data_IF_840057477580
#
_entry.id   IF_840057477580
#
_cell.length_a   1.000
_cell.length_b   1.000
_cell.length_c   1.000
_cell.angle_alpha   90.00
_cell.angle_beta   90.00
_cell.angle_gamma   90.00
#
_symmetry.space_group_name_H-M   'P 1'
#
loop_
_entity.id
_entity.type
_entity.pdbx_description
1 polymer ?
#
# COMPACT_ATOMS: atom_id res chain seq x y z
N UNK A 1 0.86 -15.50 -21.68
CA UNK A 1 0.00 -15.51 -20.05
C UNK A 1 -1.00 -15.31 -19.90
N UNK A 2 -1.55 -16.25 -18.72
CA UNK A 2 -3.36 -15.58 -18.26
C UNK A 2 -2.94 -15.41 -16.93
N UNK A 3 -3.96 -14.41 -16.79
CA UNK A 3 -4.57 -14.07 -15.45
C UNK A 3 -6.17 -14.28 -14.93
N UNK A 4 -6.95 -14.83 -14.26
CA UNK A 4 -7.83 -14.98 -14.15
C UNK A 4 -8.73 -13.88 -13.02
N UNK A 5 -7.86 -13.63 -12.20
CA UNK A 5 -8.62 -12.55 -11.10
C UNK A 5 -7.34 -11.54 -10.76
N UNK A 6 -7.65 -10.61 -9.53
CA UNK A 6 -6.33 -9.72 -9.49
C UNK A 6 -5.13 -10.36 -8.58
N UNK A 7 -5.87 -11.21 -8.17
CA UNK A 7 -4.50 -11.97 -6.89
C UNK A 7 -3.04 -12.15 -7.98
N UNK A 8 -3.95 -12.96 -9.14
CA UNK A 8 -2.19 -13.11 -9.75
C UNK A 8 -1.81 -12.23 -10.51
N UNK A 9 -2.52 -10.55 -10.75
CA UNK A 9 -1.99 -10.01 -11.51
C UNK A 9 -0.71 -9.35 -10.33
N UNK A 10 -0.87 -9.70 -9.07
CA UNK A 10 -0.21 -8.93 -8.10
C UNK A 10 1.22 -9.92 -7.78
N UNK A 11 0.56 -10.89 -7.49
CA UNK A 11 1.90 -12.06 -7.58
C UNK A 11 2.86 -11.92 -8.71
N UNK A 12 2.30 -12.23 -10.20
CA UNK A 12 2.81 -11.73 -11.43
C UNK A 12 3.79 -10.05 -11.10
N UNK A 13 3.16 -9.13 -10.30
CA UNK A 13 3.97 -8.23 -10.51
C UNK A 13 5.20 -8.24 -9.57
N UNK A 14 4.91 -9.11 -8.21
CA UNK A 14 6.31 -9.01 -7.20
C UNK A 14 7.24 -9.85 -7.91
N UNK A 15 6.75 -10.85 -8.50
CA UNK A 15 7.78 -11.61 -9.27
C UNK A 15 8.50 -11.22 -10.16
N UNK A 16 7.79 -10.30 -11.23
CA UNK A 16 8.67 -9.25 -12.24
C UNK A 16 9.56 -8.56 -11.14
N UNK A 17 9.44 -8.03 -10.33
CA UNK A 17 10.30 -6.91 -9.93
C UNK A 17 11.19 -7.68 -8.77
N UNK A 18 10.94 -8.79 -8.51
CA UNK A 18 11.89 -9.60 -7.72
C UNK A 18 13.17 -9.95 -9.06
N UNK A 19 12.73 -10.26 -10.32
CA UNK A 19 13.54 -10.57 -11.47
C UNK A 19 14.30 -9.29 -11.78
N UNK A 20 13.34 -8.50 -12.08
CA UNK A 20 14.07 -7.13 -12.25
C UNK A 20 15.50 -6.55 -11.28
N UNK A 21 15.25 -6.79 -9.48
CA UNK A 21 15.99 -6.69 -8.95
C UNK A 21 17.48 -7.54 -9.34
N UNK A 22 17.25 -8.74 -9.16
CA UNK A 22 17.94 -9.71 -9.20
C UNK A 22 18.62 -9.67 -10.51
N UNK A 23 18.34 -8.84 -11.60
CA UNK A 23 19.20 -9.04 -13.13
C UNK A 23 19.80 -7.54 -12.34
N UNK A 24 19.92 -6.45 -12.05
CA UNK A 24 20.39 -5.46 -11.56
C UNK A 24 21.50 -5.92 -10.54
N UNK A 25 21.36 -6.65 -10.10
CA UNK A 25 22.13 -6.81 -8.48
C UNK A 25 23.85 -6.94 -8.93
N UNK A 26 24.65 -6.40 -8.33
CA UNK A 26 26.01 -6.70 -8.66
C UNK A 26 26.41 -5.99 -9.40
N UNK A 27 25.54 -5.28 -10.55
CA UNK A 27 26.68 -4.23 -11.30
C UNK A 27 27.37 -3.27 -11.03
N UNK A 28 28.64 -3.31 -11.65
CA UNK A 28 29.63 -2.22 -11.32
C UNK A 28 29.28 -0.55 -11.76
N UNK A 29 30.07 0.25 -11.39
CA UNK A 29 29.79 1.83 -11.72
C UNK A 29 30.06 1.39 -13.21
N UNK A 30 30.80 1.04 -13.90
CA UNK A 30 31.32 0.55 -15.24
C UNK A 30 30.26 0.06 -16.28
N UNK A 31 29.79 -0.71 -15.51
CA UNK A 31 28.63 -1.76 -16.09
C UNK A 31 27.40 -1.13 -16.21
N UNK A 32 26.85 -0.13 -15.01
CA UNK A 32 25.94 0.23 -15.07
C UNK A 32 26.06 1.92 -16.19
N UNK A 33 27.04 2.23 -16.14
CA UNK A 33 26.80 4.10 -16.96
C UNK A 33 27.19 3.12 -18.66
N UNK A 34 27.56 1.72 -18.09
CA UNK A 34 28.00 1.89 -20.22
C UNK A 34 26.59 1.82 -20.92
N UNK A 35 26.86 3.27 -22.31
CA UNK A 35 26.22 3.49 -23.11
C UNK A 35 26.73 2.23 -24.56
N UNK A 36 25.88 1.52 -24.77
CA UNK A 36 26.53 0.62 -25.92
C UNK A 36 26.44 1.32 -27.33
N UNK A 37 25.43 2.73 -27.50
CA UNK A 37 25.58 3.39 -28.67
C UNK A 37 24.86 4.58 -28.39
N UNK A 38 25.13 5.72 -29.37
CA UNK A 38 24.32 7.28 -28.58
C UNK A 38 23.24 7.56 -28.42
N UNK A 39 22.42 6.65 -29.35
CA UNK A 39 20.92 6.51 -29.02
C UNK A 39 20.04 5.78 -28.46
N UNK A 40 20.99 4.78 -27.45
CA UNK A 40 20.65 4.12 -26.14
C UNK A 40 20.63 4.59 -25.40
N UNK A 41 19.88 3.99 -24.33
CA UNK A 41 20.36 3.99 -22.61
C UNK A 41 20.93 3.35 -22.38
N UNK A 42 21.84 3.80 -21.20
CA UNK A 42 22.52 3.14 -20.32
C UNK A 42 21.91 2.28 -19.34
N UNK A 43 22.60 1.00 -18.40
CA UNK A 43 21.73 0.48 -17.68
C UNK A 43 20.67 1.07 -16.54
N UNK A 44 21.60 1.92 -16.24
CA UNK A 44 21.04 3.21 -15.04
C UNK A 44 20.13 4.26 -15.38
N UNK A 45 19.89 4.42 -16.81
CA UNK A 45 18.96 5.10 -16.97
C UNK A 45 17.19 4.54 -17.93
N UNK A 46 17.94 2.81 -18.16
CA UNK A 46 17.00 2.60 -17.69
C UNK A 46 16.27 1.54 -16.63
N UNK A 47 16.44 1.55 -16.14
CA UNK A 47 16.16 1.24 -14.27
C UNK A 47 15.53 2.82 -14.14
N UNK A 48 15.96 3.90 -13.87
CA UNK A 48 15.49 5.02 -13.98
C UNK A 48 13.89 5.29 -14.49
N UNK A 49 13.68 4.70 -15.98
CA UNK A 49 13.09 5.08 -16.66
C UNK A 49 11.68 4.26 -16.39
N UNK A 50 12.05 2.80 -15.58
CA UNK A 50 11.03 1.92 -15.22
C UNK A 50 10.33 2.20 -14.15
N UNK A 51 11.71 3.22 -13.04
CA UNK A 51 10.79 4.04 -11.70
C UNK A 51 9.91 4.96 -12.40
N UNK A 52 10.55 5.71 -13.02
CA UNK A 52 9.19 6.98 -13.48
C UNK A 52 7.52 6.04 -14.06
N UNK A 53 7.75 5.75 -14.72
CA UNK A 53 6.32 4.71 -15.56
C UNK A 53 5.88 3.91 -14.49
N UNK A 54 6.13 3.50 -13.95
CA UNK A 54 5.57 2.45 -12.49
C UNK A 54 5.09 3.56 -11.46
N UNK A 55 6.13 4.94 -11.11
CA UNK A 55 5.33 5.88 -10.12
C UNK A 55 4.26 6.43 -10.41
N UNK A 56 4.37 6.64 -11.99
CA UNK A 56 3.23 7.31 -12.72
C UNK A 56 2.16 6.65 -12.71
N UNK A 57 2.01 5.31 -12.94
CA UNK A 57 1.16 4.22 -12.94
C UNK A 57 -0.08 4.00 -11.50
N UNK A 58 0.99 4.23 -10.71
CA UNK A 58 0.57 3.76 -9.42
C UNK A 58 -0.02 5.20 -8.82
N UNK A 59 0.45 6.61 -9.17
CA UNK A 59 -0.40 7.87 -8.77
C UNK A 59 -1.55 7.62 -9.47
N UNK A 60 -1.78 6.92 -10.74
CA UNK A 60 -2.86 7.26 -12.01
C UNK A 60 -4.17 6.20 -11.20
N UNK A 61 -3.70 4.69 -10.61
CA UNK A 61 -4.79 3.93 -10.06
C UNK A 61 -4.87 4.71 -8.99
N UNK A 62 -4.21 4.79 -8.23
CA UNK A 62 -4.76 5.74 -6.28
C UNK A 62 -6.18 7.08 -7.15
N UNK A 63 -5.24 7.74 -8.01
CA UNK A 63 -6.45 8.76 -8.39
C UNK A 63 -7.35 8.00 -8.98
N UNK A 64 -7.64 7.28 -9.24
CA UNK A 64 -9.13 6.15 -10.17
C UNK A 64 -9.62 5.83 -9.10
N UNK A 65 -9.21 5.11 -7.75
CA UNK A 65 -9.79 4.46 -7.02
C UNK A 65 -10.22 5.39 -6.07
N UNK A 66 -9.55 6.70 -5.71
CA UNK A 66 -10.67 7.45 -4.94
C UNK A 66 -11.37 8.44 -5.92
N UNK A 67 -11.73 8.31 -7.08
CA UNK A 67 -12.78 8.97 -7.87
C UNK A 67 -13.50 7.54 -7.92
N UNK A 68 -13.54 6.29 -7.36
CA UNK A 68 -14.59 5.23 -7.76
C UNK A 68 -15.22 5.30 -6.41
N UNK A 69 -14.66 5.36 -5.33
CA UNK A 69 -14.98 5.39 -4.23
C UNK A 69 -15.90 6.81 -3.97
N UNK A 70 -15.56 8.31 -4.54
CA UNK A 70 -16.24 9.24 -4.33
C UNK A 70 -17.68 8.77 -5.11
N UNK A 71 -17.85 7.97 -6.23
CA UNK A 71 -18.89 7.69 -7.03
C UNK A 71 -19.51 6.53 -6.51
N UNK A 72 -18.93 5.86 -5.24
CA UNK A 72 -19.81 5.04 -4.05
C UNK A 72 -19.92 3.80 -5.20
N UNK A 73 -19.17 3.50 -6.33
CA UNK A 73 -19.09 2.14 -6.97
C UNK A 73 -19.13 1.09 -6.04
N UNK A 74 -19.22 0.05 -6.42
CA UNK A 74 -19.35 -0.84 -5.35
C UNK A 74 -17.53 -1.94 -5.89
N UNK A 75 -17.00 -2.07 -4.71
CA UNK A 75 -15.80 -3.11 -5.12
C UNK A 75 -16.47 -4.65 -5.56
N UNK A 76 -15.86 -4.71 -7.00
CA UNK A 76 -16.41 -6.20 -7.41
C UNK A 76 -15.78 -6.91 -6.70
N UNK A 77 -16.69 -7.60 -5.68
CA UNK A 77 -15.80 -8.52 -4.71
C UNK A 77 -15.62 -9.69 -5.44
N UNK A 78 -15.67 -10.47 -6.73
CA UNK A 78 -15.56 -11.18 -7.39
C UNK A 78 -15.25 -10.95 -8.58
N UNK A 79 -14.13 -9.85 -9.43
CA UNK A 79 -14.15 -9.60 -10.42
C UNK A 79 -13.34 -10.78 -11.23
N UNK A 80 -14.31 -11.92 -11.30
CA UNK A 80 -13.89 -12.80 -12.49
C UNK A 80 -13.07 -12.43 -13.95
N UNK A 81 -12.28 -11.70 -13.88
CA UNK A 81 -11.82 -11.56 -15.70
C UNK A 81 -11.94 -12.36 -16.17
N UNK A 82 -12.38 -12.70 -17.73
CA UNK A 82 -12.78 -13.23 -18.63
C UNK A 82 -10.84 -12.92 -18.94
N UNK A 83 -10.42 -14.07 -19.28
CA UNK A 83 -8.73 -14.91 -19.27
C UNK A 83 -8.29 -13.37 -20.07
N UNK A 84 -7.38 -12.51 -19.68
CA UNK A 84 -6.86 -11.78 -20.33
C UNK A 84 -5.48 -12.13 -21.10
N UNK A 85 -5.65 -13.01 -22.08
CA UNK A 85 -4.52 -13.46 -22.69
C UNK A 85 -3.79 -12.01 -23.11
N UNK A 86 -2.89 -11.67 -22.89
CA UNK A 86 -2.10 -10.95 -23.42
C UNK A 86 -1.81 -12.20 -24.62
N UNK A 87 -2.76 -12.27 -25.81
CA UNK A 87 -2.48 -12.95 -26.79
C UNK A 87 -1.05 -12.41 -27.39
N UNK A 88 0.15 -12.92 -28.09
CA UNK A 88 1.17 -12.54 -28.83
C UNK A 88 0.22 -11.78 -30.25
N UNK A 89 -0.81 -12.14 -30.40
CA UNK A 89 -1.86 -10.98 -31.30
C UNK A 89 -1.76 -9.54 -30.94
N UNK A 90 -1.52 -9.38 -29.80
CA UNK A 90 -0.86 -7.76 -29.42
C UNK A 90 0.15 -7.71 -30.53
N UNK A 91 0.09 -7.89 -31.63
CA UNK A 91 1.10 -7.64 -32.13
C UNK A 91 1.16 -5.80 -31.91
N UNK A 92 2.33 -5.73 -30.98
CA UNK A 92 3.28 -4.20 -31.18
C UNK A 92 3.20 -4.07 -32.71
N UNK A 93 2.88 -3.17 -33.33
CA UNK A 93 3.54 -3.04 -35.06
C UNK A 93 5.17 -2.71 -34.84
N UNK A 94 5.65 -3.57 -35.12
CA UNK A 94 7.16 -3.13 -35.41
C UNK A 94 7.46 -1.95 -35.68
N UNK A 95 7.82 -1.17 -35.09
CA UNK A 95 7.92 0.63 -35.01
C UNK A 95 8.91 0.90 -33.98
N UNK A 96 9.10 1.78 -34.40
CA UNK A 96 10.61 2.20 -33.60
C UNK A 96 9.49 3.52 -32.37
N UNK A 97 9.12 2.89 -30.97
CA UNK A 97 8.27 3.58 -30.29
C UNK A 97 9.37 3.99 -29.39
N UNK A 98 9.01 5.53 -29.04
CA UNK A 98 10.09 6.94 -28.82
C UNK A 98 9.26 6.68 -27.06
N UNK A 99 9.63 6.99 -26.05
CA UNK A 99 9.24 6.71 -25.04
C UNK A 99 8.99 8.56 -24.91
N UNK A 100 7.28 9.16 -24.26
CA UNK A 100 7.06 10.48 -24.39
C UNK A 100 8.33 11.46 -23.03
N UNK A 101 8.82 12.19 -23.66
CA UNK A 101 9.17 13.31 -22.94
C UNK A 101 9.31 13.49 -21.45
N UNK A 102 8.19 13.19 -20.88
CA UNK A 102 7.53 13.05 -19.22
C UNK A 102 8.19 11.48 -19.20
N UNK A 103 8.53 10.68 -19.45
CA UNK A 103 9.07 9.51 -18.95
C UNK A 103 9.95 8.90 -19.58
N UNK A 104 11.23 9.76 -19.98
CA UNK A 104 12.56 9.59 -20.69
C UNK A 104 13.30 10.25 -19.34
N UNK A 105 13.99 8.83 -19.06
CA UNK A 105 15.10 8.97 -18.14
C UNK A 105 15.59 10.18 -18.28
N UNK A 106 16.07 11.04 -17.01
CA UNK A 106 17.13 11.89 -17.25
C UNK A 106 18.73 11.89 -17.01
N UNK A 107 19.20 10.66 -16.81
CA UNK A 107 20.12 10.29 -16.33
C UNK A 107 20.81 10.63 -14.71
N UNK A 108 21.54 10.62 -14.11
CA UNK A 108 22.23 11.03 -12.91
C UNK A 108 21.74 10.38 -11.80
N UNK A 109 21.00 9.31 -12.10
CA UNK A 109 20.43 8.63 -11.21
C UNK A 109 20.93 7.18 -11.23
N UNK A 110 21.59 6.83 -10.26
CA UNK A 110 22.37 5.40 -9.89
C UNK A 110 21.02 4.42 -10.21
N UNK A 111 21.68 3.03 -10.56
CA UNK A 111 21.00 1.85 -10.51
C UNK A 111 20.34 1.22 -9.37
N UNK A 112 21.16 1.62 -7.88
CA UNK A 112 20.63 1.25 -6.46
C UNK A 112 19.31 2.10 -6.18
N UNK A 113 19.66 3.24 -6.43
CA UNK A 113 18.73 4.28 -6.28
C UNK A 113 17.27 4.01 -6.93
N UNK A 114 17.13 4.14 -8.20
CA UNK A 114 16.10 3.93 -8.96
C UNK A 114 15.24 2.42 -8.68
N UNK A 115 16.29 1.04 -8.25
CA UNK A 115 15.83 0.06 -7.68
C UNK A 115 14.60 0.31 -6.44
N UNK A 116 15.74 0.87 -5.80
CA UNK A 116 15.08 0.80 -4.05
C UNK A 116 13.73 1.87 -4.49
N UNK A 117 13.67 3.20 -5.03
CA UNK A 117 12.67 3.31 -5.60
C UNK A 117 11.64 2.66 -6.03
N UNK A 118 11.64 1.89 -7.17
CA UNK A 118 10.92 0.99 -8.02
C UNK A 118 10.29 0.32 -6.81
N UNK A 119 10.90 -0.09 -6.03
CA UNK A 119 10.05 -1.45 -4.90
C UNK A 119 9.74 -0.51 -3.96
N UNK A 120 9.46 0.90 -3.30
CA UNK A 120 8.78 1.64 -2.93
C UNK A 120 7.66 1.79 -3.36
N UNK A 121 7.91 2.33 -4.58
CA UNK A 121 6.52 2.48 -5.77
C UNK A 121 5.44 1.03 -5.66
N UNK A 122 6.02 0.35 -5.62
CA UNK A 122 5.26 -1.61 -5.84
C UNK A 122 4.94 -1.48 -4.56
N UNK A 123 5.70 -1.51 -3.15
CA UNK A 123 5.00 -1.51 -1.90
C UNK A 123 3.70 -0.89 -1.96
N UNK A 124 3.61 0.95 -2.46
CA UNK A 124 2.65 1.45 -2.21
C UNK A 124 1.66 0.94 -2.83
N UNK A 125 1.81 0.04 -3.87
CA UNK A 125 0.59 -0.17 -5.05
C UNK A 125 0.18 -1.35 -4.09
N UNK A 126 0.92 -2.32 -3.51
CA UNK A 126 0.57 -2.99 -2.72
C UNK A 126 -0.47 -2.87 -1.48
N UNK A 127 0.07 -1.59 -1.11
CA UNK A 127 -0.53 -1.19 0.36
C UNK A 127 -2.35 -0.40 0.19
N UNK A 128 -2.62 0.19 -1.51
CA UNK A 128 -3.74 0.32 -2.01
C UNK A 128 -4.83 -0.77 -2.24
N UNK A 129 -4.24 -2.02 -2.10
CA UNK A 129 -4.38 -3.21 -2.47
C UNK A 129 -5.28 -3.99 -1.24
N UNK A 130 -4.73 -3.65 0.18
CA UNK A 130 -5.23 -3.93 1.60
C UNK A 130 -5.81 -2.93 2.03
N UNK A 131 -5.85 -1.64 1.44
CA UNK A 131 -7.14 -0.56 2.03
C UNK A 131 -8.12 -0.83 1.40
N UNK A 132 -8.15 -0.67 0.47
CA UNK A 132 -9.54 -1.38 -0.95
C UNK A 132 -10.23 -2.13 -0.43
N UNK A 133 -9.51 -3.59 0.34
CA UNK A 133 -10.16 -4.74 0.82
C UNK A 133 -9.99 -4.57 1.93
N UNK A 134 -11.21 -4.09 2.39
CA UNK A 134 -11.58 -4.78 4.21
C UNK A 134 -11.56 -6.79 4.20
N UNK A 135 -11.11 -7.05 4.72
CA UNK A 135 -10.54 -8.57 5.04
C UNK A 135 -12.28 -8.60 5.75
N UNK A 136 -12.81 -9.44 4.98
CA UNK A 136 -14.48 -10.22 5.10
C UNK A 136 -14.49 -11.17 6.60
N UNK A 137 -13.14 -11.18 7.33
CA UNK A 137 -13.24 -12.12 8.10
C UNK A 137 -13.41 -10.93 10.06
N UNK A 138 -14.11 -10.02 9.84
CA UNK A 138 -14.38 -9.30 11.23
C UNK A 138 -15.58 -9.29 11.32
N UNK A 139 -16.17 -10.07 11.25
CA UNK A 139 -18.00 -10.32 11.53
C UNK A 139 -18.18 -11.95 12.10
N UNK A 140 -17.66 -12.03 13.28
CA UNK A 140 -17.88 -13.82 13.70
C UNK A 140 -17.63 -13.80 15.36
N UNK A 141 -18.89 -13.81 15.87
CA UNK A 141 -18.03 -13.79 17.66
C UNK A 141 -17.81 -12.56 18.65
N UNK A 142 -18.77 -11.71 19.19
CA UNK A 142 -19.72 -12.09 20.11
C UNK A 142 -19.32 -12.27 21.26
N UNK A 143 -20.00 -11.20 21.91
CA UNK A 143 -19.96 -11.20 24.01
C UNK A 143 -18.54 -10.43 24.28
N UNK A 144 -18.83 -9.31 24.38
CA UNK A 144 -18.10 -8.69 25.35
C UNK A 144 -18.43 -8.86 26.84
N UNK A 145 -18.21 -9.55 27.78
CA UNK A 145 -18.38 -9.91 28.80
C UNK A 145 -17.36 -8.74 29.41
N UNK A 146 -17.79 -7.72 29.86
CA UNK A 146 -17.46 -6.97 30.93
C UNK A 146 -17.11 -7.38 32.50
N UNK A 147 -16.72 -8.09 32.78
CA UNK A 147 -16.22 -8.47 34.34
C UNK A 147 -15.24 -7.20 35.04
N UNK A 148 -15.19 -6.86 35.50
CA UNK A 148 -15.05 -6.14 36.42
C UNK A 148 -14.75 -6.87 37.71
N UNK A 149 -13.07 -6.92 38.28
CA UNK A 149 -12.71 -7.57 39.42
C UNK A 149 -11.68 -6.63 39.88
N UNK A 150 -11.69 -5.85 40.86
CA UNK A 150 -11.07 -4.79 41.41
C UNK A 150 -10.25 -5.89 42.46
N UNK A 151 -8.11 -5.61 42.51
CA UNK A 151 -7.83 -5.65 43.67
C UNK A 151 -6.08 -5.51 43.34
N UNK A 152 -5.96 -4.56 44.15
CA UNK A 152 -4.63 -4.29 44.58
C UNK A 152 -3.25 -5.24 44.17
N UNK A 153 -2.60 -4.60 43.53
CA UNK A 153 -1.16 -3.98 44.57
C UNK A 153 -0.25 -3.28 44.10
N UNK A 154 0.45 -2.52 45.10
CA UNK A 154 1.94 -1.22 45.34
C UNK A 154 2.50 -1.92 44.19
N UNK A 155 3.36 -0.64 43.30
CA UNK A 155 4.21 -0.41 42.65
C UNK A 155 4.83 0.59 42.23
N UNK A 156 5.96 1.87 42.48
CA UNK A 156 6.14 2.55 42.15
C UNK A 156 7.20 2.56 40.88
N UNK A 157 7.52 3.42 39.90
CA UNK A 157 8.72 4.21 39.83
C UNK A 157 8.47 5.34 38.10
N UNK A 158 8.81 6.66 38.29
CA UNK A 158 9.54 7.52 37.37
C UNK A 158 8.80 7.76 35.84
N UNK A 159 8.31 8.65 35.72
CA UNK A 159 8.99 10.49 35.15
C UNK A 159 9.63 9.58 33.60
N UNK A 160 9.39 11.07 32.51
CA UNK A 160 8.49 11.98 32.77
C UNK A 160 8.34 12.22 30.72
N UNK A 161 7.77 13.33 30.98
CA UNK A 161 7.32 14.25 29.63
C UNK A 161 7.31 13.30 28.06
N UNK A 162 6.42 14.17 27.03
CA UNK A 162 5.41 15.50 27.43
C UNK A 162 4.65 15.62 26.29
N UNK A 163 3.40 15.70 26.47
CA UNK A 163 2.09 16.56 25.33
C UNK A 163 1.22 14.99 24.92
N UNK A 164 0.03 15.28 25.92
CA UNK A 164 -1.01 15.76 25.20
C UNK A 164 -2.04 15.14 26.13
N UNK A 165 -2.48 16.34 27.24
CA UNK A 165 -3.61 16.75 28.02
C UNK A 165 -5.16 16.41 27.07
N UNK A 166 -5.66 15.08 27.70
CA UNK A 166 -6.87 15.41 27.11
C UNK A 166 -7.80 15.28 28.68
N UNK A 167 -8.76 16.47 29.06
CA UNK A 167 -9.75 16.63 29.82
C UNK A 167 -10.86 16.22 29.61
N UNK A 168 -11.38 15.10 29.84
CA UNK A 168 -12.87 14.46 29.79
C UNK A 168 -13.43 15.03 31.48
N UNK A 169 -14.21 16.24 31.44
CA UNK A 169 -14.95 16.72 32.47
C UNK A 169 -15.94 15.72 32.93
N UNK A 170 -16.02 15.08 33.79
CA UNK A 170 -17.12 13.94 34.28
C UNK A 170 -18.42 14.72 35.19
N UNK A 171 -19.37 15.60 34.66
CA UNK A 171 -19.94 16.06 35.21
C UNK A 171 -20.84 15.27 36.26
N UNK A 172 -21.08 15.37 37.47
CA UNK A 172 -21.78 13.93 38.00
C UNK A 172 -23.10 14.36 38.57
N UNK A 173 -23.60 13.94 37.76
CA UNK A 173 -24.64 13.60 38.24
C UNK A 173 -25.78 13.27 39.41
N UNK A 174 -26.06 13.93 40.23
CA UNK A 174 -26.51 13.24 41.53
C UNK A 174 -28.08 12.83 41.48
N UNK A 175 -28.34 11.81 41.06
CA UNK A 175 -29.59 11.19 40.84
C UNK A 175 -30.13 10.99 42.10
N UNK A 176 -30.97 11.28 43.20
CA UNK A 176 -32.02 10.94 44.01
C UNK A 176 -31.91 9.20 44.35
N UNK A 177 -32.29 8.78 45.31
CA UNK A 177 -33.04 7.23 45.36
C UNK A 177 -33.50 7.64 46.85
N UNK A 178 -35.02 7.85 46.98
CA UNK A 178 -36.03 7.62 48.14
C UNK A 178 -35.96 6.19 48.13
N UNK A 179 -35.99 5.83 49.89
CA UNK A 179 -36.50 4.73 49.77
C UNK A 179 -36.60 4.48 51.24
N UNK A 180 -38.17 4.32 51.87
CA UNK A 180 -38.68 4.03 52.80
C UNK A 180 -37.57 2.27 53.64
N UNK A 181 -37.79 2.88 54.90
CA UNK A 181 -38.68 1.48 56.04
C UNK A 181 -38.82 2.26 57.42
N UNK A 182 -39.24 1.84 57.56
CA UNK A 182 -40.29 1.80 58.82
C UNK A 182 -39.45 1.71 60.27
N UNK A 183 -40.55 2.11 61.18
CA UNK A 183 -39.97 1.65 62.85
C UNK A 183 -38.99 2.58 63.71
N UNK A 184 -39.58 3.51 64.70
CA UNK A 184 -40.68 2.86 65.90
C UNK A 184 -40.34 3.17 67.00
N UNK A 185 -41.24 4.08 67.74
CA UNK A 185 -41.67 4.86 69.32
C UNK A 185 -42.01 6.01 69.68
#
# INVERSE_FOLDING_TARGET
MRYHNISDIFEMIEKMQRKFEQSLAGLTPDQENFRPSPDRWTIAENAEHVTIVNGGFVRLTNKMLKQAEAESRPALSDLQMPPLTLTDEGEMKPGKWQAPDMVKPKGGIGVELSVAGNRQIIDELFALKSESMPSISRIRNGIIHCSETSTSTSGWSFSANTKNVTVCRLTRSRRRQDSLDKTGR
#
